data_IF_958519579022
#
_entry.id   IF_958519579022
#
_cell.length_a   1.000
_cell.length_b   1.000
_cell.length_c   1.000
_cell.angle_alpha   90.00
_cell.angle_beta   90.00
_cell.angle_gamma   90.00
#
_symmetry.space_group_name_H-M   'P 1'
#
loop_
_entity.id
_entity.type
_entity.pdbx_description
1 polymer ?
#
# COMPACT_ATOMS: atom_id res chain seq x y z
N UNK A 1 -1.70 18.03 4.59
CA UNK A 1 -2.12 17.28 4.84
C UNK A 1 -1.79 16.16 6.44
N UNK A 2 -1.03 15.30 6.75
CA UNK A 2 -0.60 14.47 7.40
C UNK A 2 -0.31 15.46 8.83
N UNK A 3 0.69 16.51 8.16
CA UNK A 3 0.98 17.52 9.11
C UNK A 3 -0.06 18.00 10.06
N UNK A 4 -0.81 18.98 8.67
CA UNK A 4 -2.38 19.10 9.87
C UNK A 4 -2.94 18.68 9.78
N UNK A 5 -3.31 17.29 9.97
CA UNK A 5 -3.98 16.05 10.96
C UNK A 5 -3.23 15.82 12.65
N UNK A 6 -2.21 16.46 12.88
CA UNK A 6 -1.75 16.83 13.66
C UNK A 6 -0.27 15.63 14.12
N UNK A 7 0.36 14.86 12.90
CA UNK A 7 1.47 14.12 13.24
C UNK A 7 2.36 14.84 14.29
N UNK A 8 2.63 14.39 15.34
CA UNK A 8 3.56 14.44 16.08
C UNK A 8 4.02 13.02 16.37
N UNK A 9 5.98 12.89 15.56
CA UNK A 9 6.71 11.74 15.64
C UNK A 9 7.27 11.47 16.41
N UNK A 10 6.71 11.15 17.99
CA UNK A 10 7.01 10.27 19.09
C UNK A 10 8.02 8.88 19.20
N UNK A 11 7.14 7.70 18.28
CA UNK A 11 8.19 6.81 17.87
C UNK A 11 8.18 6.27 16.63
N UNK A 12 9.75 5.44 16.12
CA UNK A 12 9.52 5.10 15.15
C UNK A 12 8.20 3.85 14.84
N UNK A 13 7.77 3.70 13.54
CA UNK A 13 6.54 2.46 14.19
C UNK A 13 5.08 2.97 14.91
N UNK A 14 5.48 3.92 15.65
CA UNK A 14 4.32 3.61 16.39
C UNK A 14 2.98 4.34 15.93
N UNK A 15 1.64 4.41 17.01
CA UNK A 15 0.16 4.56 16.14
C UNK A 15 0.39 6.21 15.62
N UNK A 16 -0.69 6.10 14.00
CA UNK A 16 -0.28 7.37 14.00
C UNK A 16 -2.06 7.36 13.45
N UNK A 17 -2.43 8.54 13.51
CA UNK A 17 -4.09 8.89 13.04
C UNK A 17 -3.89 8.87 11.43
N UNK A 18 -3.01 9.10 11.12
CA UNK A 18 -3.33 8.37 9.39
C UNK A 18 -1.89 8.18 9.18
N UNK A 19 -2.00 7.38 8.12
CA UNK A 19 -0.63 7.32 7.15
C UNK A 19 -1.09 6.94 5.74
N UNK A 20 -0.54 7.75 4.93
CA UNK A 20 -0.62 8.21 3.17
C UNK A 20 0.60 7.59 2.75
N UNK A 21 0.20 6.12 1.96
CA UNK A 21 1.40 5.54 1.34
C UNK A 21 1.13 5.83 -0.43
N UNK A 22 2.36 6.04 -1.76
CA UNK A 22 1.97 6.38 -2.80
C UNK A 22 2.58 4.93 -3.27
N UNK A 23 1.33 4.09 -3.67
CA UNK A 23 1.65 2.53 -4.30
C UNK A 23 2.23 2.51 -5.46
N UNK A 24 1.92 3.48 -6.28
CA UNK A 24 2.18 3.45 -8.00
C UNK A 24 1.82 4.50 -8.67
N UNK A 25 2.82 4.90 -9.63
CA UNK A 25 2.75 6.86 -10.50
C UNK A 25 2.83 5.80 -12.29
N UNK A 26 1.39 5.71 -12.67
CA UNK A 26 1.18 5.08 -13.90
C UNK A 26 2.86 4.22 -14.21
N UNK A 27 3.43 4.51 -15.36
CA UNK A 27 4.59 3.90 -15.50
C UNK A 27 6.11 3.63 -14.87
N UNK A 28 6.27 4.84 -14.18
CA UNK A 28 7.24 5.28 -13.26
C UNK A 28 7.71 4.47 -12.18
N UNK A 29 9.11 4.00 -12.38
CA UNK A 29 9.69 3.49 -11.66
C UNK A 29 11.04 4.84 -10.94
N UNK A 30 10.90 4.74 -9.54
CA UNK A 30 11.40 5.63 -9.16
C UNK A 30 12.44 4.65 -7.50
N UNK A 31 13.57 5.09 -8.12
CA UNK A 31 14.07 4.98 -6.26
C UNK A 31 15.46 5.80 -6.16
N UNK A 32 14.68 6.43 -5.13
CA UNK A 32 15.45 7.71 -4.80
C UNK A 32 14.94 7.60 -2.87
N UNK A 33 16.49 8.04 -2.40
CA UNK A 33 16.19 8.37 -0.38
C UNK A 33 15.28 8.38 -0.01
N UNK A 34 14.04 9.19 -0.58
CA UNK A 34 13.04 9.77 -0.49
C UNK A 34 11.51 9.10 -0.67
N UNK A 35 11.89 8.72 -1.98
CA UNK A 35 10.67 7.75 -2.56
C UNK A 35 10.94 7.00 -3.16
N UNK A 36 10.20 5.36 -3.22
CA UNK A 36 10.59 4.32 -3.37
C UNK A 36 9.41 3.94 -4.67
N UNK A 37 9.48 3.88 -5.72
CA UNK A 37 7.58 3.56 -6.81
C UNK A 37 8.48 2.42 -7.84
N UNK A 38 7.36 1.34 -8.02
CA UNK A 38 6.35 1.30 -7.20
C UNK A 38 6.69 0.51 -5.95
N UNK A 39 6.00 1.01 -4.59
CA UNK A 39 6.20 1.00 -3.47
C UNK A 39 6.58 -0.69 -2.76
N UNK A 40 7.71 -0.72 -2.20
CA UNK A 40 8.91 -1.76 -2.71
C UNK A 40 7.70 -2.72 -1.36
N UNK A 41 7.25 -3.08 -0.64
CA UNK A 41 5.96 -3.92 0.19
C UNK A 41 4.66 -4.35 -0.40
N UNK A 42 4.01 -3.28 -1.42
CA UNK A 42 2.88 -3.53 -1.75
C UNK A 42 2.06 -4.94 -1.98
N UNK A 43 3.53 -6.11 -2.40
CA UNK A 43 3.00 -7.36 -2.49
C UNK A 43 3.23 -8.04 -1.18
N UNK A 44 3.33 -7.70 -0.57
CA UNK A 44 3.13 -7.87 1.11
C UNK A 44 2.51 -7.76 2.11
N UNK A 45 1.45 -6.63 2.07
CA UNK A 45 0.50 -6.17 2.77
C UNK A 45 -0.88 -6.71 2.51
N UNK A 46 -1.15 -7.29 3.10
CA UNK A 46 -2.72 -7.86 2.35
C UNK A 46 -3.78 -7.02 2.94
N UNK A 47 -3.50 -6.01 3.73
CA UNK A 47 -4.48 -5.10 4.04
C UNK A 47 -4.58 -3.62 3.29
N UNK A 48 -3.10 -3.65 2.53
CA UNK A 48 -3.41 -2.67 1.18
C UNK A 48 -4.39 -3.17 -0.47
N UNK A 49 -3.77 -5.02 -0.41
CA UNK A 49 -3.87 -5.65 -1.70
C UNK A 49 -5.45 -6.01 -1.59
N UNK A 50 -6.41 -6.32 -0.61
CA UNK A 50 -7.75 -6.26 -0.50
C UNK A 50 -8.39 -5.31 -1.38
N UNK A 51 -8.75 -3.89 -0.89
CA UNK A 51 -9.02 -2.68 -1.07
C UNK A 51 -8.45 -2.46 -2.41
N UNK A 52 -7.14 -2.78 -3.02
CA UNK A 52 -6.62 -2.59 -3.97
C UNK A 52 -7.07 -3.61 -4.96
N UNK A 53 -7.42 -4.67 -4.83
CA UNK A 53 -8.14 -5.76 -5.64
C UNK A 53 -9.79 -5.04 -5.66
N UNK A 54 -10.51 -4.68 -5.17
CA UNK A 54 -11.78 -4.08 -5.15
C UNK A 54 -11.93 -2.80 -6.44
N UNK A 55 -10.96 -2.00 -6.17
CA UNK A 55 -10.77 -1.10 -7.00
C UNK A 55 -10.26 -1.16 -8.29
N UNK A 56 -9.17 -1.96 -8.51
CA UNK A 56 -8.12 -2.03 -9.46
C UNK A 56 -7.37 -3.62 -9.44
N UNK A 57 -8.44 -4.54 -9.89
CA UNK A 57 -8.03 -5.67 -9.74
C UNK A 57 -6.39 -6.27 -11.10
N UNK A 58 -6.49 -5.66 -12.06
CA UNK A 58 -5.52 -5.76 -12.80
C UNK A 58 -4.67 -4.30 -13.20
N UNK A 59 -4.64 -3.74 -12.25
CA UNK A 59 -3.19 -3.40 -11.88
C UNK A 59 -1.93 -4.05 -11.52
N UNK A 60 -0.62 -4.03 -12.55
CA UNK A 60 0.42 -4.42 -12.51
C UNK A 60 1.18 -3.98 -10.93
N UNK A 61 1.93 -4.61 -10.48
CA UNK A 61 2.89 -4.67 -9.67
C UNK A 61 3.88 -5.58 -9.90
N UNK A 62 4.93 -4.79 -10.52
CA UNK A 62 5.84 -5.07 -11.67
C UNK A 62 5.27 -6.38 -12.51
N UNK A 63 5.73 -7.27 -12.41
CA UNK A 63 5.16 -8.38 -13.66
C UNK A 63 4.24 -9.47 -12.80
N UNK A 64 3.13 -8.70 -11.87
CA UNK A 64 2.38 -9.42 -11.46
C UNK A 64 0.77 -8.48 -11.64
N UNK A 65 -0.12 -8.97 -11.82
CA UNK A 65 -1.70 -8.11 -11.26
C UNK A 65 -1.84 -8.69 -9.82
N UNK A 66 -2.57 -6.87 -9.39
CA UNK A 66 -3.11 -7.37 -7.56
C UNK A 66 -3.73 -8.65 -7.85
N UNK A 67 -4.86 -9.19 -8.81
CA UNK A 67 -5.43 -10.23 -8.51
C UNK A 67 -4.63 -11.23 -8.21
N UNK A 68 -3.72 -11.70 -9.15
CA UNK A 68 -3.12 -12.74 -9.14
C UNK A 68 -2.04 -12.78 -7.39
N UNK A 69 -1.88 -11.81 -7.10
CA UNK A 69 -0.97 -11.52 -5.90
C UNK A 69 -1.80 -11.81 -4.83
N UNK A 70 -2.90 -11.38 -4.62
CA UNK A 70 -3.47 -11.88 -3.84
C UNK A 70 -4.09 -13.15 -3.84
N UNK A 71 -4.21 -13.90 -4.85
CA UNK A 71 -4.43 -15.21 -5.18
C UNK A 71 -3.57 -16.23 -3.93
N UNK A 72 -2.14 -15.86 -4.63
CA UNK A 72 -1.07 -16.58 -3.77
C UNK A 72 -1.15 -16.06 -1.91
N UNK A 73 -1.89 -15.05 -1.42
CA UNK A 73 -1.89 -15.09 0.17
C UNK A 73 -3.11 -15.49 0.66
N UNK A 74 -2.64 -15.48 2.00
CA UNK A 74 -4.26 -15.93 3.24
C UNK A 74 -4.25 -14.59 3.18
N UNK A 75 -5.63 -14.52 3.09
CA UNK A 75 -6.14 -13.25 3.35
C UNK A 75 -6.38 -12.39 4.56
N UNK A 76 -6.06 -13.70 5.83
CA UNK A 76 -5.81 -13.24 6.89
C UNK A 76 -7.09 -12.72 7.79
N UNK A 77 -6.80 -11.53 8.73
CA UNK A 77 -8.26 -10.89 9.22
C UNK A 77 -8.75 -10.13 8.53
N UNK A 78 -8.25 -8.85 7.55
CA UNK A 78 -8.58 -8.23 6.84
C UNK A 78 -10.09 -8.39 6.38
N UNK A 79 -11.09 -7.61 7.37
CA UNK A 79 -12.79 -7.51 7.03
C UNK A 79 -12.94 -5.84 6.39
N UNK A 80 -14.19 -6.37 5.40
CA UNK A 80 -14.53 -4.97 5.63
C UNK A 80 -15.38 -4.28 5.68
N UNK A 81 -15.13 -3.49 6.05
CA UNK A 81 -16.26 -2.63 7.49
C UNK A 81 -17.54 -2.40 6.85
N UNK A 82 -18.82 -2.46 7.07
CA UNK A 82 -19.93 -1.84 6.31
C UNK A 82 -19.89 -0.45 6.65
#
# INVERSE_FOLDING_TARGET
>A
MEREFGRIREVKWGPRVIDIDILTYDDLELNTPTLTLPHPYLGERVFVLVPLADIAPDLNLGSRRVADVLAGLNRGDVTKLA
#
